data_IF_600516184803
#
_entry.id   IF_600516184803
#
_cell.length_a   1.000
_cell.length_b   1.000
_cell.length_c   1.000
_cell.angle_alpha   90.00
_cell.angle_beta   90.00
_cell.angle_gamma   90.00
#
_symmetry.space_group_name_H-M   'P 1'
#
loop_
_entity.id
_entity.type
_entity.pdbx_description
1 polymer ?
#
# COMPACT_ATOMS: atom_id res chain seq x y z
N UNK A 1 -6.76 -37.02 77.29
CA UNK A 1 -6.16 -36.49 78.33
C UNK A 1 -5.49 -34.95 77.97
N UNK A 2 -6.18 -34.30 78.07
CA UNK A 2 -5.52 -32.77 79.18
C UNK A 2 -5.25 -31.63 77.79
N UNK A 3 -6.17 -30.90 77.74
CA UNK A 3 -5.88 -29.48 78.27
C UNK A 3 -4.72 -29.17 78.28
N UNK A 4 -5.18 -27.66 77.86
CA UNK A 4 -4.87 -26.18 78.12
C UNK A 4 -4.93 -24.97 77.00
N UNK A 5 -5.93 -24.39 76.93
CA UNK A 5 -6.33 -22.84 77.39
C UNK A 5 -5.21 -22.25 77.45
N UNK A 6 -5.05 -21.23 76.56
CA UNK A 6 -4.26 -19.73 76.40
C UNK A 6 -4.76 -18.68 75.67
N UNK A 7 -5.94 -17.78 76.23
CA UNK A 7 -6.18 -17.08 75.97
C UNK A 7 -5.15 -15.48 76.16
N UNK A 8 -5.11 -14.84 74.83
CA UNK A 8 -4.59 -13.79 75.27
C UNK A 8 -4.36 -12.83 73.85
N UNK A 9 -5.73 -12.10 73.71
CA UNK A 9 -5.77 -10.31 73.69
C UNK A 9 -5.25 -9.78 73.26
N UNK A 10 -4.78 -8.94 72.41
CA UNK A 10 -4.60 -7.65 71.98
C UNK A 10 -4.66 -7.04 70.82
N UNK A 11 -5.65 -6.25 70.73
CA UNK A 11 -6.15 -5.04 70.14
C UNK A 11 -5.47 -4.70 69.01
N UNK A 12 -5.98 -4.26 67.93
CA UNK A 12 -6.25 -2.99 67.19
C UNK A 12 -4.39 -2.47 66.78
N UNK A 13 -4.58 -2.06 65.04
CA UNK A 13 -4.91 -0.87 64.07
C UNK A 13 -4.44 -1.82 62.38
N UNK A 14 -5.78 -1.74 62.04
CA UNK A 14 -6.02 -0.10 61.10
C UNK A 14 -4.78 -0.04 60.12
N UNK A 15 -5.02 -0.80 59.18
CA UNK A 15 -4.36 -0.56 57.91
C UNK A 15 -5.25 -1.20 56.81
N UNK A 16 -6.58 -0.32 56.57
CA UNK A 16 -7.01 -0.34 55.24
C UNK A 16 -5.96 -0.33 54.68
N UNK A 17 -5.12 -1.11 53.70
CA UNK A 17 -4.54 -0.85 52.43
C UNK A 17 -5.83 -0.70 51.47
N UNK A 18 -6.11 0.11 51.11
CA UNK A 18 -6.55 0.46 50.20
C UNK A 18 -5.57 0.57 48.46
N UNK A 19 -5.69 -0.49 48.02
CA UNK A 19 -4.64 -0.55 46.56
C UNK A 19 -5.66 -0.06 45.94
N UNK A 20 -5.05 1.33 45.45
CA UNK A 20 -5.27 2.18 44.62
C UNK A 20 -4.99 1.38 43.43
N UNK A 21 -5.67 0.89 42.47
CA UNK A 21 -5.70 0.34 41.21
C UNK A 21 -5.16 1.48 40.67
N UNK A 22 -4.02 1.71 40.02
CA UNK A 22 -3.73 3.11 39.00
C UNK A 22 -4.72 2.05 38.14
N UNK A 23 -4.92 3.20 37.56
CA UNK A 23 -5.71 3.16 35.91
C UNK A 23 -4.49 2.93 35.07
N UNK A 24 -4.45 1.76 34.10
CA UNK A 24 -3.45 1.43 32.84
C UNK A 24 -2.92 2.96 32.56
N UNK A 25 -1.43 2.99 32.23
CA UNK A 25 -1.31 4.31 31.53
C UNK A 25 -2.34 4.16 30.26
N UNK A 26 -2.57 5.21 29.83
CA UNK A 26 -3.32 5.43 28.30
C UNK A 26 -2.38 4.91 28.01
N UNK A 27 -2.54 3.63 26.99
CA UNK A 27 -1.95 2.93 25.93
C UNK A 27 -1.88 4.36 24.75
N UNK A 28 -0.83 4.87 25.03
CA UNK A 28 -0.41 5.39 23.75
C UNK A 28 -0.67 4.69 22.21
N UNK A 29 -1.50 5.06 21.86
CA UNK A 29 -2.36 4.67 20.56
C UNK A 29 -0.88 5.17 19.91
N UNK A 30 0.17 3.90 19.07
CA UNK A 30 0.54 4.07 17.84
C UNK A 30 0.10 5.59 16.88
N UNK A 31 0.37 6.14 16.48
CA UNK A 31 0.05 7.16 15.56
C UNK A 31 0.04 5.82 14.04
N UNK A 32 -1.87 5.65 14.20
CA UNK A 32 -2.14 5.13 12.75
C UNK A 32 -1.36 5.57 11.91
N UNK A 33 -0.55 5.26 10.91
CA UNK A 33 0.43 5.93 10.15
C UNK A 33 -0.81 6.35 9.29
N UNK A 34 -1.19 7.66 9.50
CA UNK A 34 -2.35 8.26 8.05
C UNK A 34 -2.03 8.11 6.91
N UNK A 35 -2.61 6.95 6.20
CA UNK A 35 -2.81 6.54 4.83
C UNK A 35 -2.92 7.43 4.42
N UNK A 36 -1.97 8.61 4.39
CA UNK A 36 -2.61 10.00 3.68
C UNK A 36 -3.11 10.17 2.17
N UNK A 37 -4.47 10.11 1.87
CA UNK A 37 -4.39 10.51 0.47
C UNK A 37 -3.74 10.98 -0.29
N UNK A 38 -3.44 11.10 -1.58
CA UNK A 38 -2.28 11.63 -2.18
C UNK A 38 -3.02 12.88 -2.98
N UNK A 39 -2.38 13.85 -2.35
CA UNK A 39 -2.84 15.51 -3.04
C UNK A 39 -4.15 15.36 -4.03
N UNK A 40 -5.21 15.38 -4.06
CA UNK A 40 -6.14 15.73 -5.06
C UNK A 40 -5.47 16.60 -6.51
N UNK A 41 -6.17 16.19 -7.07
CA UNK A 41 -5.49 16.56 -9.10
C UNK A 41 -5.47 18.19 -9.14
N UNK A 42 -5.39 19.03 -8.41
CA UNK A 42 -5.46 20.79 -8.53
C UNK A 42 -3.58 20.94 -8.72
N UNK A 43 -2.45 20.40 -8.70
CA UNK A 43 -1.42 20.67 -9.03
C UNK A 43 -1.26 19.96 -10.76
N UNK A 44 -2.21 19.79 -11.40
CA UNK A 44 -1.87 18.91 -12.75
C UNK A 44 -2.02 20.06 -13.99
N UNK A 45 -2.23 21.24 -13.51
CA UNK A 45 -2.21 22.51 -14.84
C UNK A 45 -0.85 22.95 -15.20
N UNK A 46 0.46 22.94 -14.49
CA UNK A 46 1.43 23.17 -14.96
C UNK A 46 2.31 21.83 -15.95
N UNK A 47 2.64 22.66 -17.19
CA UNK A 47 3.71 21.53 -17.55
C UNK A 47 4.82 21.42 -16.77
N UNK A 48 4.82 19.54 -16.51
CA UNK A 48 5.40 19.06 -16.05
C UNK A 48 6.90 19.02 -16.83
N UNK A 49 8.18 19.42 -16.28
CA UNK A 49 9.49 18.80 -16.90
C UNK A 49 10.18 17.68 -16.59
N UNK A 50 9.76 16.45 -17.41
CA UNK A 50 10.35 15.09 -16.84
C UNK A 50 11.74 14.68 -16.96
N UNK A 51 12.79 15.01 -15.94
CA UNK A 51 13.59 14.46 -16.09
C UNK A 51 14.25 13.01 -15.43
N UNK A 52 15.15 12.41 -15.95
CA UNK A 52 15.12 11.15 -15.17
C UNK A 52 15.34 10.91 -13.35
N UNK A 53 14.43 10.69 -12.89
CA UNK A 53 13.71 10.86 -11.33
C UNK A 53 13.43 9.32 -10.77
N UNK A 54 14.09 8.39 -10.73
CA UNK A 54 13.82 6.99 -10.16
C UNK A 54 12.99 7.20 -8.99
N UNK A 55 13.29 7.66 -7.76
CA UNK A 55 12.64 7.86 -6.61
C UNK A 55 11.30 8.39 -7.33
N UNK A 56 11.18 9.61 -7.95
CA UNK A 56 9.74 9.97 -8.41
C UNK A 56 9.11 9.15 -8.78
N UNK A 57 9.68 7.96 -9.68
CA UNK A 57 8.73 7.36 -10.40
C UNK A 57 8.33 6.32 -9.58
N UNK A 58 9.02 5.81 -8.22
CA UNK A 58 8.79 4.81 -7.47
C UNK A 58 7.81 5.28 -6.83
N UNK A 59 7.77 6.80 -6.16
CA UNK A 59 6.61 7.32 -5.66
C UNK A 59 5.38 7.59 -6.13
N UNK A 60 5.16 7.57 -7.45
CA UNK A 60 4.25 7.45 -8.34
C UNK A 60 3.61 5.96 -8.51
N UNK A 61 4.73 5.12 -8.66
CA UNK A 61 3.95 3.66 -8.46
C UNK A 61 3.69 3.53 -7.30
N UNK A 62 4.13 3.69 -5.71
CA UNK A 62 2.94 3.23 -4.96
C UNK A 62 1.73 4.29 -4.78
N UNK A 63 1.63 5.43 -4.85
CA UNK A 63 0.34 6.27 -5.55
C UNK A 63 -0.61 5.39 -6.29
N UNK A 64 0.03 4.97 -7.82
CA UNK A 64 -0.37 4.01 -8.31
C UNK A 64 -1.82 2.82 -7.34
N UNK A 65 -0.59 2.24 -6.86
CA UNK A 65 -1.17 0.81 -5.76
C UNK A 65 -2.18 0.93 -5.21
N UNK A 66 -2.14 2.42 -4.82
CA UNK A 66 -3.17 2.66 -3.46
C UNK A 66 -4.45 3.20 -4.61
N UNK A 67 -4.32 3.77 -5.39
CA UNK A 67 -5.92 4.14 -6.01
C UNK A 67 -6.26 2.60 -6.70
N UNK A 68 -4.95 1.98 -7.29
CA UNK A 68 -5.84 0.54 -7.91
C UNK A 68 -6.53 -0.41 -6.64
N UNK A 69 -5.84 -0.65 -5.59
CA UNK A 69 -6.31 -1.01 -4.14
C UNK A 69 -7.77 -0.32 -4.16
N UNK A 70 -8.06 0.82 -4.04
CA UNK A 70 -9.02 1.38 -4.13
C UNK A 70 -9.86 1.36 -4.74
N UNK A 71 -9.82 0.71 -6.42
CA UNK A 71 -11.05 0.27 -7.42
C UNK A 71 -10.74 1.45 -8.63
N UNK A 72 -9.93 2.81 -8.27
CA UNK A 72 -10.07 3.86 -8.87
C UNK A 72 -8.41 3.23 -10.08
N UNK A 73 -9.39 2.35 -11.21
CA UNK A 73 -7.70 2.03 -12.05
C UNK A 73 -7.70 3.91 -13.39
N UNK A 74 -8.33 4.39 -13.32
CA UNK A 74 -8.58 5.15 -14.11
C UNK A 74 -6.96 6.04 -13.20
N UNK A 75 -7.84 6.63 -12.20
CA UNK A 75 -6.57 7.29 -11.49
C UNK A 75 -5.51 6.58 -11.11
N UNK A 76 -4.82 5.23 -11.12
CA UNK A 76 -4.09 4.11 -10.72
C UNK A 76 -3.25 4.13 -12.52
N UNK A 77 -4.10 3.99 -13.59
CA UNK A 77 -3.05 4.30 -14.72
C UNK A 77 -2.22 5.63 -15.28
N UNK A 78 -3.43 6.52 -14.72
CA UNK A 78 -2.45 8.32 -14.73
C UNK A 78 -1.23 7.93 -13.98
N UNK A 79 -1.21 7.45 -12.70
CA UNK A 79 -0.03 7.79 -11.70
C UNK A 79 1.06 6.68 -12.46
N UNK A 80 0.95 5.61 -12.98
CA UNK A 80 1.38 4.41 -13.45
C UNK A 80 2.29 4.98 -14.48
N UNK A 81 1.17 6.01 -15.63
CA UNK A 81 1.79 6.40 -16.65
C UNK A 81 2.53 7.71 -16.40
N UNK A 82 2.66 8.37 -14.97
CA UNK A 82 3.64 9.38 -14.92
C UNK A 82 4.85 8.47 -14.40
N UNK A 83 4.82 7.58 -14.18
CA UNK A 83 6.07 7.01 -13.16
C UNK A 83 7.38 6.87 -14.75
N UNK A 84 6.51 5.86 -15.85
CA UNK A 84 7.05 5.76 -16.87
C UNK A 84 7.69 7.19 -17.56
N UNK A 85 7.10 8.20 -17.21
CA UNK A 85 8.17 9.68 -17.80
C UNK A 85 9.17 9.75 -16.62
N UNK A 86 8.74 9.59 -15.93
CA UNK A 86 10.01 9.96 -14.66
C UNK A 86 11.31 8.60 -14.75
N UNK A 87 10.87 7.45 -15.06
CA UNK A 87 11.86 6.75 -15.60
C UNK A 87 11.21 5.83 -16.36
N UNK A 88 11.61 6.03 -17.35
CA UNK A 88 11.17 5.05 -19.30
C UNK A 88 11.54 3.89 -18.77
N UNK A 89 12.58 3.69 -18.18
CA UNK A 89 13.00 1.91 -17.90
C UNK A 89 12.56 0.98 -16.42
N UNK A 90 11.37 1.74 -15.78
CA UNK A 90 11.09 1.04 -14.87
C UNK A 90 9.84 -0.02 -14.89
N UNK A 91 10.49 -1.36 -15.32
CA UNK A 91 9.49 -2.46 -16.14
C UNK A 91 8.51 -2.44 -15.34
N UNK A 92 8.22 -2.50 -13.63
CA UNK A 92 7.48 -2.46 -12.65
C UNK A 92 6.08 -1.60 -13.01
N UNK A 93 6.73 -0.30 -13.28
CA UNK A 93 5.70 0.91 -13.42
C UNK A 93 4.87 0.66 -15.12
N UNK A 94 5.49 -0.06 -15.96
CA UNK A 94 4.54 -0.82 -17.33
C UNK A 94 3.87 -1.63 -16.88
N UNK A 95 3.69 -2.80 -16.18
CA UNK A 95 3.02 -4.28 -15.81
C UNK A 95 1.94 -3.51 -14.77
N UNK A 96 2.16 -2.48 -14.05
CA UNK A 96 0.94 -2.56 -13.30
C UNK A 96 0.20 -1.02 -14.50
N UNK A 97 0.71 -0.56 -15.26
CA UNK A 97 -0.01 0.57 -16.16
C UNK A 97 -0.94 -0.26 -16.97
N UNK A 98 -0.74 -1.40 -17.49
CA UNK A 98 -0.97 -2.67 -18.17
C UNK A 98 -2.32 -3.57 -17.64
N UNK A 99 -2.11 -3.72 -15.92
CA UNK A 99 -3.20 -4.43 -15.09
C UNK A 99 -4.13 -3.07 -14.90
N UNK A 100 -3.64 -2.04 -14.99
CA UNK A 100 -4.96 -0.51 -15.00
C UNK A 100 -5.11 -0.07 -15.99
N UNK A 101 -4.91 -0.33 -17.49
CA UNK A 101 -5.58 -0.28 -18.14
C UNK A 101 -6.79 -1.50 -18.63
N UNK A 102 -6.25 -2.90 -18.07
CA UNK A 102 -7.03 -4.00 -18.82
C UNK A 102 -8.28 -4.30 -17.25
N UNK A 103 -7.59 -3.38 -16.15
CA UNK A 103 -9.29 -3.36 -15.97
C UNK A 103 -10.32 -2.32 -16.11
N UNK A 104 -9.78 -1.13 -16.43
CA UNK A 104 -10.82 -0.13 -17.59
C UNK A 104 -11.38 -0.77 -18.58
N UNK A 105 -11.03 -2.09 -19.23
CA UNK A 105 -11.32 -2.48 -20.36
C UNK A 105 -10.29 -1.75 -22.02
N UNK A 106 -9.23 -0.64 -21.43
CA UNK A 106 -8.43 -0.60 -22.89
C UNK A 106 -7.15 -1.29 -23.11
N UNK A 107 -8.33 -2.57 -23.67
CA UNK A 107 -7.27 -3.18 -24.31
C UNK A 107 -6.17 -2.73 -25.13
N UNK A 108 -6.14 -1.88 -25.78
CA UNK A 108 -5.15 -1.39 -26.49
C UNK A 108 -3.50 -0.97 -25.96
N UNK A 109 -4.46 0.11 -24.80
CA UNK A 109 -3.26 0.92 -23.84
C UNK A 109 -2.85 -0.15 -23.18
N UNK A 110 -3.20 -1.40 -22.63
CA UNK A 110 -3.22 -2.71 -21.75
C UNK A 110 -1.95 -3.31 -22.75
N UNK A 111 -2.19 -3.77 -23.98
CA UNK A 111 -1.10 -4.36 -24.70
C UNK A 111 -0.08 -3.60 -24.94
N UNK A 112 0.03 -2.44 -25.45
CA UNK A 112 0.78 -1.02 -25.41
C UNK A 112 2.14 -1.23 -24.06
N UNK A 113 1.17 -1.04 -22.87
CA UNK A 113 2.06 -1.14 -21.53
C UNK A 113 2.70 -2.62 -21.19
N UNK A 114 2.02 -3.49 -21.56
CA UNK A 114 2.70 -5.13 -21.14
C UNK A 114 3.76 -5.51 -22.50
N UNK A 115 3.50 -4.71 -23.77
CA UNK A 115 4.83 -5.23 -24.81
C UNK A 115 5.79 -4.31 -24.33
N UNK A 116 6.34 -3.11 -23.82
CA UNK A 116 6.72 -2.22 -23.38
C UNK A 116 7.57 -3.25 -22.03
N UNK A 117 6.38 -3.57 -20.74
CA UNK A 117 7.06 -4.41 -19.70
C UNK A 117 7.84 -5.77 -20.37
N UNK A 118 7.39 -6.35 -21.41
CA UNK A 118 8.32 -7.51 -21.87
C UNK A 118 9.34 -7.01 -22.63
N UNK A 119 9.88 -5.98 -23.23
CA UNK A 119 11.05 -5.43 -23.75
C UNK A 119 12.03 -5.12 -22.48
N UNK A 120 11.52 -4.38 -21.37
CA UNK A 120 12.18 -4.09 -20.74
C UNK A 120 12.73 -5.50 -19.79
N UNK A 121 12.01 -5.88 -19.39
CA UNK A 121 12.19 -7.23 -18.71
C UNK A 121 11.80 -8.97 -19.31
N UNK A 122 12.52 -9.24 -20.17
CA UNK A 122 12.31 -10.40 -20.93
C UNK A 122 12.73 -11.62 -20.20
N UNK A 123 13.43 -11.46 -19.47
CA UNK A 123 13.88 -12.47 -18.08
C UNK A 123 12.96 -12.30 -17.21
N UNK A 124 11.95 -11.76 -16.32
CA UNK A 124 11.35 -11.84 -15.50
C UNK A 124 10.00 -12.81 -15.73
N UNK A 125 10.25 -13.19 -14.38
CA UNK A 125 9.26 -14.29 -14.10
C UNK A 125 7.89 -14.65 -14.62
N UNK A 126 7.08 -13.05 -14.61
CA UNK A 126 5.84 -12.81 -15.32
C UNK A 126 6.03 -12.98 -16.74
N UNK A 127 7.00 -12.72 -17.52
CA UNK A 127 7.09 -12.25 -18.93
C UNK A 127 6.39 -13.57 -19.83
N UNK A 128 6.32 -14.45 -19.41
CA UNK A 128 5.89 -15.53 -19.85
C UNK A 128 4.36 -15.32 -20.14
N UNK A 129 3.73 -15.35 -18.82
CA UNK A 129 2.32 -15.11 -18.70
C UNK A 129 1.93 -13.79 -19.30
N UNK A 130 2.59 -12.63 -19.26
CA UNK A 130 2.39 -11.33 -20.37
C UNK A 130 1.94 -11.59 -21.51
N UNK A 131 3.03 -12.42 -22.00
CA UNK A 131 3.14 -12.59 -23.42
C UNK A 131 1.69 -13.31 -23.90
N UNK A 132 1.24 -13.96 -23.35
CA UNK A 132 0.05 -14.84 -23.57
C UNK A 132 -1.20 -14.02 -23.21
N UNK A 133 -0.96 -12.86 -22.09
CA UNK A 133 -2.08 -11.59 -22.11
C UNK A 133 -1.69 -10.83 -23.50
N UNK A 134 -0.82 -10.50 -24.41
CA UNK A 134 -0.71 -9.29 -24.94
C UNK A 134 -1.44 -10.60 -26.23
N UNK A 135 -1.05 -11.71 -26.17
CA UNK A 135 -1.66 -12.31 -27.59
C UNK A 135 -3.23 -12.78 -27.02
N UNK A 136 -3.70 -12.88 -26.25
CA UNK A 136 -4.80 -12.99 -26.08
C UNK A 136 -5.53 -11.49 -26.28
N UNK A 137 -5.19 -10.17 -25.88
CA UNK A 137 -5.68 -9.00 -26.50
C UNK A 137 -5.43 -8.47 -27.45
N UNK A 138 -4.60 -8.87 -28.74
CA UNK A 138 -4.29 -8.86 -29.81
C UNK A 138 -5.25 -9.71 -30.59
N UNK A 139 -6.67 -10.62 -30.43
CA UNK A 139 -7.02 -11.87 -31.00
C UNK A 139 -8.13 -10.89 -30.82
N UNK A 140 -8.83 -10.29 -29.46
CA UNK A 140 -9.83 -9.66 -28.84
C UNK A 140 -10.70 -8.36 -29.66
N UNK A 141 -9.67 -8.30 -30.93
CA UNK A 141 -10.32 -7.08 -31.83
C UNK A 141 -11.24 -7.34 -33.30
N UNK A 142 -11.78 -8.31 -33.00
CA UNK A 142 -12.77 -7.83 -34.29
C UNK A 142 -14.08 -8.24 -33.36
#
# INVERSE_FOLDING_TARGET
>A
MSRWLGLAFVCLMGGTNLIQAQPPPPTEKQPEAQEQAPPEEDEAQKPKEYSFNPLQADKEVRIGNFYFHKGKYKAAAQRYGEATKWNPNLAEAYVRLGEAEEKQKDWRAAREAYEKFVQLAADDKRSPEIRKKIAKLSKGKN
#
